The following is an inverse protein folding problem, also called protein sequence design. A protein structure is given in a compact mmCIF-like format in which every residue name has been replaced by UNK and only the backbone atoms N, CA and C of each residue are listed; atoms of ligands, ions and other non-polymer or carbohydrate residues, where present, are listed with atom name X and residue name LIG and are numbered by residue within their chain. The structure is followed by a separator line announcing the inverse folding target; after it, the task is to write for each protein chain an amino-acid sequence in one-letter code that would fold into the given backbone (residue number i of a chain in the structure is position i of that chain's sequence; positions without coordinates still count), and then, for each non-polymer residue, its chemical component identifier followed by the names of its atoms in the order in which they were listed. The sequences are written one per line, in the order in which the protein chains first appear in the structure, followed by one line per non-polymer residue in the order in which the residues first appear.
data_IF_008969383271
#
_entry.id   IF_008969383271
#
_cell.length_a   1.000
_cell.length_b   1.000
_cell.length_c   1.000
_cell.angle_alpha   90.00
_cell.angle_beta   90.00
_cell.angle_gamma   90.00
#
_symmetry.space_group_name_H-M   'P 1'
#
loop_
_entity.id
_entity.type
_entity.pdbx_description
1 polymer ?
#
# COMPACT_ATOMS: atom_id res chain seq x y z
N UNK A 1 -9.19 -71.90 -58.85
CA UNK A 1 -10.38 -71.51 -58.13
C UNK A 1 -9.96 -71.21 -56.69
N UNK A 2 -9.05 -70.05 -56.19
CA UNK A 2 -8.09 -69.46 -55.06
C UNK A 2 -9.38 -68.78 -54.32
N UNK A 3 -9.73 -69.20 -52.95
CA UNK A 3 -10.52 -68.32 -52.13
C UNK A 3 -9.43 -67.38 -51.74
N UNK A 4 -10.58 -65.94 -51.30
CA UNK A 4 -9.68 -64.72 -51.14
C UNK A 4 -9.98 -64.44 -49.66
N UNK A 5 -8.48 -64.49 -49.01
CA UNK A 5 -8.63 -64.33 -47.23
C UNK A 5 -8.67 -62.70 -46.78
N UNK A 6 -9.79 -62.36 -46.34
CA UNK A 6 -9.80 -60.96 -45.99
C UNK A 6 -9.26 -61.04 -44.64
N UNK A 7 -8.53 -60.31 -44.58
CA UNK A 7 -7.92 -59.42 -43.51
C UNK A 7 -8.34 -58.46 -42.82
N UNK A 8 -9.42 -58.64 -41.88
CA UNK A 8 -9.98 -57.32 -41.35
C UNK A 8 -8.58 -56.49 -40.54
N UNK A 9 -8.50 -55.69 -40.40
CA UNK A 9 -7.00 -55.09 -39.29
C UNK A 9 -8.27 -54.02 -38.39
N UNK A 10 -8.31 -55.03 -37.44
CA UNK A 10 -8.70 -53.52 -36.34
C UNK A 10 -8.10 -52.79 -35.75
N UNK A 11 -8.22 -51.32 -36.12
CA UNK A 11 -7.79 -50.20 -36.06
C UNK A 11 -8.08 -49.93 -34.24
N UNK A 12 -7.39 -50.38 -33.54
CA UNK A 12 -7.34 -50.13 -32.06
C UNK A 12 -7.40 -48.61 -31.94
N UNK A 13 -7.67 -47.14 -31.90
CA UNK A 13 -7.63 -46.20 -31.61
C UNK A 13 -7.03 -46.26 -29.84
N UNK A 14 -6.26 -46.48 -29.48
CA UNK A 14 -5.80 -45.62 -28.33
C UNK A 14 -5.74 -44.50 -28.30
N UNK A 15 -7.01 -43.63 -27.55
CA UNK A 15 -7.37 -42.50 -27.14
C UNK A 15 -6.48 -42.03 -25.77
N UNK A 16 -5.12 -42.05 -26.17
CA UNK A 16 -4.42 -40.96 -25.05
C UNK A 16 -5.62 -40.21 -24.67
N UNK A 17 -5.87 -40.13 -23.56
CA UNK A 17 -6.78 -39.22 -22.55
C UNK A 17 -5.55 -38.66 -22.19
N UNK A 18 -5.41 -37.29 -22.77
CA UNK A 18 -4.83 -36.24 -21.99
C UNK A 18 -5.21 -35.87 -20.60
N UNK A 19 -4.92 -36.54 -19.65
CA UNK A 19 -5.35 -36.20 -18.07
C UNK A 19 -4.52 -34.31 -18.52
N UNK A 20 -5.84 -33.31 -18.76
CA UNK A 20 -5.72 -32.26 -18.47
C UNK A 20 -5.90 -31.91 -17.08
N UNK A 21 -4.04 -31.93 -16.57
CA UNK A 21 -3.90 -31.70 -15.37
C UNK A 21 -4.19 -29.65 -15.24
N UNK A 22 -5.30 -30.27 -13.87
CA UNK A 22 -5.81 -28.84 -13.64
C UNK A 22 -4.66 -27.76 -13.22
N UNK A 23 -4.44 -27.28 -14.60
CA UNK A 23 -3.54 -25.88 -14.39
C UNK A 23 -3.61 -24.72 -13.51
N UNK A 24 -2.92 -24.89 -12.28
CA UNK A 24 -3.49 -24.00 -11.24
C UNK A 24 -2.43 -23.29 -10.98
N UNK A 25 -2.23 -21.79 -10.86
CA UNK A 25 -1.21 -20.76 -10.56
C UNK A 25 -1.13 -20.18 -9.66
N UNK A 26 -0.48 -19.23 -8.91
CA UNK A 26 -0.70 -18.08 -8.29
C UNK A 26 -0.77 -17.10 -9.18
N UNK A 27 -1.81 -16.18 -8.58
CA UNK A 27 -2.12 -15.25 -9.29
C UNK A 27 -2.05 -13.58 -9.10
N UNK A 28 -2.27 -13.76 -7.57
CA UNK A 28 -1.57 -12.75 -7.13
C UNK A 28 -1.81 -12.44 -5.45
N UNK A 29 -1.39 -11.75 -4.79
CA UNK A 29 -0.67 -11.57 -3.95
C UNK A 29 -0.60 -10.50 -3.06
N UNK A 30 -0.92 -10.38 -1.85
CA UNK A 30 -0.65 -8.72 -0.97
C UNK A 30 -0.20 -9.36 0.53
N UNK A 31 1.22 -8.95 0.21
CA UNK A 31 1.95 -9.44 1.42
C UNK A 31 2.51 -7.46 2.74
N UNK A 32 1.70 -6.85 2.18
CA UNK A 32 1.12 -5.43 2.91
C UNK A 32 -0.32 -5.12 3.02
N UNK A 33 -1.38 -5.65 3.40
CA UNK A 33 -2.47 -4.88 3.99
C UNK A 33 -2.79 -4.30 4.97
N UNK A 34 -3.84 -3.91 4.76
CA UNK A 34 -3.87 -2.48 6.05
C UNK A 34 -5.55 -2.03 5.84
N UNK A 35 -5.91 -2.66 4.52
CA UNK A 35 -7.44 -2.02 4.63
C UNK A 35 -8.31 -2.28 3.06
N UNK A 36 -7.47 -3.50 2.63
CA UNK A 36 -8.02 -3.33 1.34
C UNK A 36 -9.06 -4.44 1.36
N UNK A 37 -9.04 -5.61 1.98
CA UNK A 37 -9.94 -7.04 2.72
C UNK A 37 -9.25 -7.79 3.65
N UNK A 38 -10.47 -7.43 4.99
CA UNK A 38 -10.36 -8.38 6.08
C UNK A 38 -10.71 -9.84 5.97
N UNK A 39 -9.67 -10.07 6.17
CA UNK A 39 -10.20 -11.77 6.81
C UNK A 39 -11.23 -12.01 7.62
N UNK A 40 -12.26 -12.63 6.90
CA UNK A 40 -13.50 -13.18 7.17
C UNK A 40 -13.83 -13.83 8.58
N UNK A 41 -12.73 -14.26 8.83
CA UNK A 41 -12.60 -15.55 9.89
C UNK A 41 -12.29 -14.88 11.20
N UNK A 42 -11.03 -13.66 10.89
CA UNK A 42 -10.15 -13.09 12.17
C UNK A 42 -10.84 -11.45 12.25
N UNK A 43 -11.70 -11.29 11.42
CA UNK A 43 -11.59 -9.98 11.00
C UNK A 43 -10.58 -8.83 11.02
N UNK A 44 -9.28 -9.30 10.60
CA UNK A 44 -8.02 -8.31 10.87
C UNK A 44 -7.78 -8.12 9.08
N UNK A 45 -6.64 -7.73 8.60
CA UNK A 45 -6.20 -7.03 7.69
C UNK A 45 -5.30 -8.09 7.66
N UNK A 46 -5.08 -9.47 7.17
CA UNK A 46 -3.83 -9.93 6.98
C UNK A 46 -3.59 -10.55 5.23
N UNK A 47 -1.99 -10.67 5.13
CA UNK A 47 -1.62 -10.60 3.88
C UNK A 47 -2.52 -12.23 3.34
N UNK A 48 -2.18 -11.72 2.02
CA UNK A 48 -3.24 -13.15 1.37
C UNK A 48 -2.56 -13.25 -0.08
N UNK A 49 -2.79 -14.85 -0.71
CA UNK A 49 -2.25 -15.14 -1.65
C UNK A 49 -3.42 -15.69 -2.85
N UNK A 50 -4.06 -15.80 -3.93
CA UNK A 50 -4.51 -15.95 -4.75
C UNK A 50 -4.16 -17.02 -5.80
N UNK A 51 -5.21 -18.15 -5.62
CA UNK A 51 -4.79 -18.59 -6.65
C UNK A 51 -6.05 -18.90 -8.05
N UNK A 52 -5.29 -19.20 -9.01
CA UNK A 52 -5.96 -19.15 -10.06
C UNK A 52 -6.09 -21.00 -10.93
N UNK A 53 -7.46 -21.07 -11.52
CA UNK A 53 -7.30 -22.46 -12.54
C UNK A 53 -7.51 -22.07 -13.67
N UNK A 54 -6.76 -22.30 -14.31
CA UNK A 54 -7.07 -21.82 -15.69
C UNK A 54 -7.63 -22.89 -17.00
N UNK A 55 -7.56 -24.45 -15.99
CA UNK A 55 -8.37 -25.61 -16.31
C UNK A 55 -10.05 -25.68 -16.69
N UNK A 56 -10.57 -26.10 -17.60
CA UNK A 56 -11.74 -26.64 -17.45
C UNK A 56 -12.68 -26.98 -16.59
N UNK A 57 -12.28 -27.54 -15.97
CA UNK A 57 -12.70 -28.50 -14.64
C UNK A 57 -12.15 -27.91 -13.54
N UNK A 58 -13.05 -28.13 -12.46
CA UNK A 58 -12.61 -27.47 -10.92
C UNK A 58 -11.26 -28.45 -10.42
N UNK A 59 -10.41 -28.13 -9.93
CA UNK A 59 -9.62 -28.68 -9.76
C UNK A 59 -9.63 -28.76 -7.93
N UNK A 60 -8.58 -29.72 -7.48
CA UNK A 60 -8.97 -30.11 -6.06
C UNK A 60 -7.55 -30.22 -5.32
N UNK A 61 -7.14 -28.93 -4.51
CA UNK A 61 -5.90 -28.83 -4.29
C UNK A 61 -5.49 -29.49 -2.54
N UNK A 62 -6.72 -30.46 -2.56
CA UNK A 62 -6.48 -31.30 -1.53
C UNK A 62 -5.18 -31.85 -1.06
N UNK A 63 -3.76 -32.15 0.17
CA UNK A 63 -2.63 -32.14 0.14
C UNK A 63 -1.73 -31.68 -1.05
N UNK A 64 -2.57 -30.39 -1.76
CA UNK A 64 -1.25 -29.75 -2.34
C UNK A 64 -0.38 -28.69 -1.22
N UNK A 65 0.62 -27.98 -1.36
CA UNK A 65 1.73 -27.27 -0.62
C UNK A 65 2.17 -25.89 -1.06
N UNK A 66 1.91 -24.84 0.14
CA UNK A 66 2.56 -23.22 -0.62
C UNK A 66 3.29 -22.94 0.51
N UNK A 67 4.13 -23.07 -0.03
CA UNK A 67 5.94 -22.33 1.06
C UNK A 67 6.55 -20.71 0.51
N UNK A 68 6.41 -20.28 1.59
CA UNK A 68 7.33 -18.82 1.28
C UNK A 68 8.92 -19.68 1.51
N UNK A 69 9.27 -20.80 2.16
CA UNK A 69 10.66 -20.97 2.17
C UNK A 69 10.86 -22.02 0.52
N UNK A 70 11.95 -22.49 -0.21
CA UNK A 70 12.20 -23.19 -0.98
C UNK A 70 13.11 -24.33 -0.27
N UNK A 71 13.43 -24.41 1.02
CA UNK A 71 14.04 -25.30 1.81
C UNK A 71 12.96 -26.15 2.77
N UNK A 72 11.87 -25.69 2.67
CA UNK A 72 10.71 -26.11 3.57
C UNK A 72 9.18 -26.26 2.28
N UNK A 73 9.69 -26.86 1.33
CA UNK A 73 8.33 -27.29 0.37
C UNK A 73 7.01 -27.55 0.83
N UNK A 74 6.95 -28.36 2.26
CA UNK A 74 5.38 -28.82 2.89
C UNK A 74 5.40 -27.86 3.93
N UNK A 75 5.59 -26.46 3.95
CA UNK A 75 5.41 -26.16 4.68
C UNK A 75 4.03 -25.70 5.18
N UNK A 76 3.28 -25.25 4.16
CA UNK A 76 1.81 -25.28 4.92
C UNK A 76 1.26 -26.46 3.72
N UNK A 77 0.02 -27.23 3.84
CA UNK A 77 -0.90 -27.81 3.19
C UNK A 77 -2.26 -27.44 3.38
N UNK A 78 -2.57 -27.24 2.33
CA UNK A 78 -4.10 -27.55 1.68
C UNK A 78 -5.00 -28.57 2.40
N UNK A 79 -5.78 -27.92 2.79
CA UNK A 79 -6.84 -29.00 3.73
C UNK A 79 -8.05 -29.63 2.39
N UNK A 80 -8.43 -30.88 3.14
CA UNK A 80 -9.12 -31.44 2.26
C UNK A 80 -10.80 -30.98 1.97
N UNK A 81 -10.67 -30.74 0.58
CA UNK A 81 -11.75 -30.32 -0.30
C UNK A 81 -11.77 -28.52 -0.53
N UNK A 82 -10.02 -28.43 -0.38
CA UNK A 82 -9.94 -27.15 -1.20
C UNK A 82 -10.18 -26.89 -2.86
N UNK A 83 -11.01 -26.75 -3.43
CA UNK A 83 -10.96 -26.89 -4.63
C UNK A 83 -11.37 -25.18 -4.95
N UNK A 84 -10.21 -25.06 -6.40
CA UNK A 84 -10.54 -24.10 -6.92
C UNK A 84 -11.27 -24.51 -8.24
N UNK A 85 -12.74 -23.37 -8.31
CA UNK A 85 -13.55 -23.69 -9.37
C UNK A 85 -13.26 -23.73 -11.04
N UNK A 86 -13.10 -24.28 -11.83
CA UNK A 86 -12.86 -24.23 -13.43
C UNK A 86 -12.69 -22.52 -13.79
N UNK A 87 -11.66 -21.87 -14.25
CA UNK A 87 -11.57 -20.44 -14.78
C UNK A 87 -11.53 -19.58 -13.81
N UNK A 88 -11.76 -20.12 -12.17
CA UNK A 88 -12.09 -19.69 -11.27
C UNK A 88 -10.47 -19.39 -10.10
N UNK A 89 -11.11 -18.34 -8.95
CA UNK A 89 -9.98 -18.25 -7.94
C UNK A 89 -10.41 -18.88 -6.56
N UNK A 90 -9.35 -19.17 -6.10
CA UNK A 90 -8.91 -19.50 -4.10
C UNK A 90 -7.96 -18.55 -3.60
N UNK A 91 -9.04 -17.96 -2.87
CA UNK A 91 -7.66 -17.14 -1.63
C UNK A 91 -7.28 -17.81 -0.39
N UNK A 92 -5.96 -17.91 -0.16
CA UNK A 92 -5.40 -18.28 1.26
C UNK A 92 -5.12 -17.25 1.98
N UNK A 93 -5.31 -16.86 3.26
CA UNK A 93 -4.79 -15.91 4.18
C UNK A 93 -2.97 -16.59 4.45
N UNK A 94 -2.43 -15.57 4.47
CA UNK A 94 -0.81 -15.70 5.19
C UNK A 94 -0.88 -14.94 6.01
N UNK A 95 -1.52 -15.46 7.66
CA UNK A 95 -1.74 -14.37 8.20
C UNK A 95 -0.74 -15.45 9.87
N UNK A 96 0.06 -16.40 9.36
CA UNK A 96 0.39 -17.61 10.67
C UNK A 96 -0.22 -18.65 11.02
N UNK A 97 -2.06 -18.09 11.13
CA UNK A 97 -2.72 -19.36 11.56
C UNK A 97 -2.40 -20.95 10.99
N UNK A 98 -2.85 -21.69 10.93
CA UNK A 98 -2.85 -23.34 10.49
C UNK A 98 -4.15 -23.74 10.11
N UNK A 99 -5.36 -23.20 10.16
CA UNK A 99 -7.16 -23.61 9.71
C UNK A 99 -7.39 -23.28 8.67
N UNK A 100 -8.27 -24.33 8.77
CA UNK A 100 -8.88 -23.84 6.78
C UNK A 100 -7.90 -23.35 6.07
N UNK A 101 -8.23 -22.46 5.18
CA UNK A 101 -7.34 -21.28 4.11
C UNK A 101 -6.39 -20.28 4.81
N UNK A 102 -5.91 -20.56 6.15
CA UNK A 102 -4.85 -20.17 6.70
C UNK A 102 -3.30 -20.48 6.63
N UNK A 103 -2.80 -19.75 5.81
CA UNK A 103 -1.32 -20.77 6.13
C UNK A 103 -0.55 -20.19 7.14
N UNK A 104 0.24 -20.96 7.62
CA UNK A 104 1.27 -21.32 8.96
C UNK A 104 2.18 -19.86 8.78
N UNK A 105 2.40 -19.35 7.56
CA UNK A 105 3.65 -18.15 7.45
C UNK A 105 2.40 -16.47 6.93
N UNK A 106 3.96 -15.74 7.15
CA UNK A 106 3.50 -14.30 6.77
C UNK A 106 3.94 -14.31 5.64
N UNK A 107 3.65 -13.60 4.51
CA UNK A 107 4.66 -12.87 3.33
C UNK A 107 5.06 -11.59 4.28
N UNK A 108 6.41 -11.69 3.29
CA UNK A 108 7.10 -10.46 3.54
C UNK A 108 7.25 -9.04 2.55
N UNK A 109 6.54 -8.15 3.34
CA UNK A 109 6.70 -6.80 2.83
C UNK A 109 8.20 -6.63 1.83
N UNK A 110 9.19 -6.89 2.34
CA UNK A 110 10.54 -6.69 1.73
C UNK A 110 10.33 -7.39 0.74
N UNK A 111 9.54 -8.70 0.02
CA UNK A 111 10.00 -9.12 -0.85
C UNK A 111 10.52 -10.95 -0.79
N UNK A 112 10.30 -11.93 -0.99
CA UNK A 112 10.38 -13.09 -0.91
C UNK A 112 10.31 -14.33 -2.12
N UNK A 113 9.99 -15.40 -2.20
CA UNK A 113 9.92 -16.59 -2.86
C UNK A 113 8.68 -17.28 -2.43
N UNK A 114 7.46 -17.44 -3.26
CA UNK A 114 6.27 -18.03 -3.38
C UNK A 114 6.12 -19.25 -4.23
N UNK A 115 5.74 -20.47 -3.73
CA UNK A 115 6.05 -21.45 -4.33
C UNK A 115 4.79 -22.63 -3.71
N UNK A 116 4.17 -23.29 -5.18
CA UNK A 116 3.07 -23.87 -4.99
C UNK A 116 3.12 -25.12 -5.50
N UNK A 117 3.75 -26.70 -4.87
CA UNK A 117 3.66 -27.77 -5.35
C UNK A 117 2.26 -28.61 -4.87
N UNK A 118 2.90 -29.55 -5.86
CA UNK A 118 1.41 -30.97 -6.18
C UNK A 118 1.93 -31.97 -4.63
N UNK A 119 0.60 -32.91 -4.53
CA UNK A 119 1.05 -33.60 -3.78
C UNK A 119 2.41 -34.66 -3.89
N UNK A 120 2.13 -34.68 -4.98
CA UNK A 120 3.46 -35.59 -5.09
C UNK A 120 4.78 -34.83 -5.28
N UNK A 121 4.91 -33.70 -4.37
CA UNK A 121 6.54 -32.77 -4.19
C UNK A 121 6.64 -31.67 -5.37
N UNK A 122 6.25 -32.28 -6.75
CA UNK A 122 6.70 -31.13 -8.11
C UNK A 122 5.99 -30.46 -8.00
N UNK A 123 7.09 -29.11 -8.23
CA UNK A 123 6.90 -27.60 -8.49
C UNK A 123 5.67 -27.15 -9.35
N UNK A 124 4.95 -26.49 -8.93
CA UNK A 124 3.33 -26.63 -10.31
C UNK A 124 3.46 -24.78 -10.76
N UNK A 125 4.23 -23.72 -9.59
CA UNK A 125 3.89 -22.53 -9.91
C UNK A 125 5.46 -21.95 -9.14
N UNK A 126 5.87 -20.75 -9.36
CA UNK A 126 6.41 -20.25 -8.38
C UNK A 126 6.67 -18.92 -8.71
N UNK A 127 6.73 -17.61 -7.67
CA UNK A 127 7.01 -16.33 -8.07
C UNK A 127 7.89 -15.85 -6.97
N UNK A 128 8.91 -15.25 -7.49
CA UNK A 128 10.01 -14.31 -6.97
C UNK A 128 8.96 -12.78 -7.04
N UNK A 129 9.32 -12.26 -5.88
CA UNK A 129 8.51 -10.58 -6.03
C UNK A 129 9.35 -9.96 -5.35
N UNK A 130 9.70 -8.39 -5.29
CA UNK A 130 10.29 -7.66 -4.41
C UNK A 130 9.47 -7.13 -3.64
N UNK A 131 10.26 -5.92 -2.54
CA UNK A 131 9.37 -4.98 -1.75
C UNK A 131 7.94 -4.54 -2.51
N UNK A 132 7.14 -4.64 -1.40
CA UNK A 132 6.26 -4.28 -1.99
C UNK A 132 5.18 -3.03 -1.16
N UNK A 133 4.09 -1.93 -1.64
CA UNK A 133 3.89 -1.47 -1.03
C UNK A 133 2.48 -1.79 -0.41
N UNK A 134 2.17 -0.94 0.55
CA UNK A 134 0.88 -1.02 1.66
C UNK A 134 -0.50 -1.05 0.55
N UNK A 135 -1.11 -2.24 0.20
CA UNK A 135 -2.44 -2.07 -0.57
C UNK A 135 -2.40 -2.58 -1.53
N UNK A 136 -1.40 -2.20 -2.13
CA UNK A 136 -0.72 -2.56 -3.83
C UNK A 136 -0.69 -4.07 -3.76
N UNK A 137 -1.07 -5.00 -4.82
CA UNK A 137 -0.77 -6.18 -4.51
C UNK A 137 0.67 -6.36 -5.88
N UNK A 138 0.25 -7.60 -5.88
CA UNK A 138 1.59 -7.78 -6.83
C UNK A 138 0.69 -9.39 -7.76
N UNK A 139 0.95 -9.06 -9.17
CA UNK A 139 -0.37 -10.36 -9.50
C UNK A 139 0.29 -10.27 -11.09
N UNK A 140 0.32 -11.47 -11.66
CA UNK A 140 -0.24 -11.66 -13.23
C UNK A 140 -0.96 -10.55 -13.50
N UNK A 141 -0.39 -9.97 -14.80
CA UNK A 141 -1.41 -8.88 -15.63
C UNK A 141 -2.43 -9.83 -16.47
N UNK A 142 -2.39 -11.24 -16.85
CA UNK A 142 -3.32 -11.96 -17.49
C UNK A 142 -3.41 -12.85 -16.30
N UNK A 143 -4.21 -13.32 -15.75
CA UNK A 143 -4.65 -14.51 -15.04
C UNK A 143 -4.10 -15.69 -15.32
N UNK A 144 -3.21 -16.56 -14.73
CA UNK A 144 -2.54 -17.52 -15.31
C UNK A 144 -1.27 -16.93 -16.14
N UNK A 145 -1.18 -16.12 -16.65
CA UNK A 145 -0.18 -15.60 -17.82
C UNK A 145 1.01 -14.63 -17.21
N UNK A 146 1.93 -14.41 -17.78
CA UNK A 146 2.78 -13.33 -17.86
C UNK A 146 2.47 -12.22 -18.19
N UNK A 147 3.02 -10.94 -18.15
CA UNK A 147 3.92 -10.72 -17.10
C UNK A 147 3.02 -10.22 -15.97
N UNK A 148 4.17 -10.63 -14.60
CA UNK A 148 3.96 -9.71 -13.62
C UNK A 148 4.02 -8.49 -13.38
N UNK A 149 3.63 -8.09 -12.31
CA UNK A 149 3.51 -6.75 -11.83
C UNK A 149 2.65 -6.10 -10.56
N UNK A 150 2.47 -4.36 -10.72
CA UNK A 150 1.83 -4.23 -9.51
C UNK A 150 -0.05 -3.49 -9.87
N UNK A 151 -0.63 -4.01 -8.79
CA UNK A 151 -2.10 -3.10 -8.93
C UNK A 151 -2.34 -2.25 -7.86
N UNK A 152 -2.38 -1.27 -8.08
CA UNK A 152 -3.16 -0.58 -7.25
C UNK A 152 -4.13 -0.55 -6.59
N UNK A 153 -5.15 -1.02 -7.24
CA UNK A 153 -6.18 -1.84 -6.51
C UNK A 153 -6.56 -3.31 -6.77
N UNK A 154 -6.02 -3.94 -5.70
CA UNK A 154 -6.08 -5.70 -5.41
C UNK A 154 -7.51 -6.52 -6.01
N UNK A 155 -7.16 -7.13 -6.16
CA UNK A 155 -8.91 -7.84 -6.90
C UNK A 155 -9.60 -8.84 -6.61
N UNK A 156 -8.95 -9.16 -4.84
CA UNK A 156 -9.33 -10.70 -4.48
C UNK A 156 -10.39 -11.43 -5.15
N UNK A 157 -10.20 -12.95 -5.19
CA UNK A 157 -11.23 -12.97 -5.79
C UNK A 157 -12.23 -13.04 -7.11
N UNK A 158 -11.55 -11.74 -7.72
CA UNK A 158 -11.53 -11.73 -9.26
C UNK A 158 -10.51 -11.29 -10.29
N UNK A 159 -10.74 -11.32 -11.50
CA UNK A 159 -9.62 -11.63 -12.74
C UNK A 159 -9.34 -10.04 -12.60
N UNK A 160 -8.11 -10.42 -12.72
CA UNK A 160 -6.74 -8.97 -12.61
C UNK A 160 -7.07 -8.40 -14.30
N UNK A 161 -7.26 -9.27 -15.19
CA UNK A 161 -7.35 -9.05 -16.81
C UNK A 161 -7.88 -7.50 -16.63
N UNK A 162 -8.48 -6.50 -16.28
CA UNK A 162 -9.15 -5.03 -16.14
C UNK A 162 -8.77 -4.17 -15.35
N UNK A 163 -7.96 -4.70 -14.51
CA UNK A 163 -7.10 -3.91 -13.80
C UNK A 163 -5.97 -2.96 -14.09
N UNK A 164 -5.92 -1.59 -13.81
CA UNK A 164 -4.55 -1.43 -14.05
C UNK A 164 -3.59 -1.51 -13.72
N UNK A 165 -2.49 -1.74 -14.48
CA UNK A 165 -1.34 -2.53 -14.49
C UNK A 165 0.26 -2.02 -14.57
N UNK A 166 0.97 -2.06 -13.80
CA UNK A 166 2.05 -1.18 -13.39
C UNK A 166 3.07 -2.53 -13.07
N UNK A 167 4.55 -1.99 -14.01
CA UNK A 167 5.51 -2.93 -14.07
C UNK A 167 6.31 -2.92 -12.56
N UNK A 168 5.98 -1.57 -11.81
CA UNK A 168 7.28 -1.90 -11.17
C UNK A 168 6.45 -0.42 -10.18
N UNK A 169 7.15 0.09 -9.46
CA UNK A 169 7.14 1.73 -8.39
C UNK A 169 8.54 2.17 -9.08
N UNK A 170 8.06 3.74 -8.33
CA UNK A 170 9.30 4.75 -8.70
C UNK A 170 10.24 4.88 -7.76
N UNK A 171 11.41 4.08 -7.27
CA UNK A 171 11.85 4.41 -6.23
C UNK A 171 12.23 5.84 -5.68
N UNK A 172 12.93 6.74 -6.69
CA UNK A 172 13.54 7.69 -6.77
C UNK A 172 12.23 9.02 -6.43
N UNK A 173 13.32 9.62 -5.68
CA UNK A 173 12.34 11.31 -5.12
C UNK A 173 12.85 12.53 -5.53
N UNK A 174 12.05 13.52 -5.63
CA UNK A 174 12.52 14.90 -6.26
C UNK A 174 13.31 15.43 -5.38
N UNK A 175 14.33 16.16 -5.33
CA UNK A 175 15.23 16.41 -4.70
C UNK A 175 14.89 18.54 -4.55
N UNK A 176 14.51 18.78 -3.51
CA UNK A 176 14.64 20.27 -2.91
C UNK A 176 15.85 20.95 -3.35
N UNK A 177 15.67 22.18 -3.65
CA UNK A 177 17.12 22.69 -3.63
C UNK A 177 17.52 23.71 -2.43
N UNK A 178 15.96 23.45 -1.73
CA UNK A 178 16.25 24.35 -0.35
C UNK A 178 14.73 23.16 0.68
N UNK A 179 15.46 22.97 1.72
CA UNK A 179 14.60 22.60 2.59
C UNK A 179 13.19 23.22 3.50
N UNK A 180 12.40 22.73 3.63
CA UNK A 180 11.32 23.20 4.19
C UNK A 180 12.25 24.26 5.67
N UNK A 181 11.46 25.45 6.39
CA UNK A 181 11.36 25.87 7.69
C UNK A 181 11.14 27.28 7.25
N UNK A 182 12.04 28.39 8.13
CA UNK A 182 11.42 29.33 8.49
C UNK A 182 12.28 30.77 7.36
N UNK A 183 11.55 31.83 6.61
CA UNK A 183 12.11 32.47 6.11
C UNK A 183 11.87 33.89 6.41
N UNK A 184 12.56 34.56 6.78
CA UNK A 184 12.02 36.56 6.11
C UNK A 184 11.35 36.95 5.27
N UNK A 185 11.77 36.43 4.22
CA UNK A 185 10.79 36.66 3.16
C UNK A 185 11.06 35.75 1.90
N UNK A 186 10.59 36.30 0.45
CA UNK A 186 10.54 35.52 -0.41
C UNK A 186 11.28 34.46 -0.55
N UNK A 187 11.31 33.14 -1.36
CA UNK A 187 12.00 32.19 -1.47
C UNK A 187 12.02 31.43 -2.91
N UNK A 188 12.86 31.39 -3.66
CA UNK A 188 12.65 30.53 -4.82
C UNK A 188 13.26 29.12 -4.54
N UNK A 189 12.42 28.57 -4.76
CA UNK A 189 12.90 26.54 -4.66
C UNK A 189 12.60 25.98 -5.98
N UNK A 190 14.09 25.72 -6.49
CA UNK A 190 13.94 24.85 -7.76
C UNK A 190 13.77 23.04 -7.35
N UNK A 191 12.89 22.06 -8.39
CA UNK A 191 13.00 20.84 -7.65
C UNK A 191 13.25 20.01 -8.51
N UNK A 192 14.55 19.42 -8.63
CA UNK A 192 15.67 18.48 -9.48
C UNK A 192 15.36 17.01 -9.38
N UNK A 193 14.76 16.57 -10.57
CA UNK A 193 15.07 15.01 -11.07
C UNK A 193 16.36 14.94 -11.44
N UNK A 194 16.93 14.12 -10.47
CA UNK A 194 18.28 13.18 -10.68
C UNK A 194 18.19 12.35 -11.76
N UNK A 195 16.96 11.35 -11.67
CA UNK A 195 17.16 10.40 -12.98
C UNK A 195 17.13 10.39 -14.28
N UNK A 196 17.21 11.61 -14.87
CA UNK A 196 16.95 12.15 -16.14
C UNK A 196 15.98 12.19 -16.99
N UNK A 197 14.92 10.88 -15.95
CA UNK A 197 13.91 10.66 -16.78
C UNK A 197 12.54 10.39 -15.87
N UNK A 198 11.44 10.66 -16.82
CA UNK A 198 10.38 11.32 -16.06
C UNK A 198 9.74 12.35 -16.15
N UNK A 199 8.83 12.49 -15.20
CA UNK A 199 8.12 14.04 -14.60
C UNK A 199 8.00 14.34 -13.77
N UNK A 200 8.80 15.50 -12.88
CA UNK A 200 8.43 15.73 -11.34
C UNK A 200 7.12 16.76 -11.73
N UNK A 201 6.25 16.00 -10.57
CA UNK A 201 4.90 16.70 -10.37
C UNK A 201 4.24 17.74 -9.20
N UNK A 202 3.74 18.53 -8.80
CA UNK A 202 3.89 19.05 -7.71
C UNK A 202 2.90 20.17 -7.11
N UNK A 203 2.36 20.14 -5.74
CA UNK A 203 0.80 21.01 -5.99
C UNK A 203 1.61 22.03 -4.68
N UNK A 204 0.87 22.98 -4.15
CA UNK A 204 1.01 24.01 -2.92
C UNK A 204 0.12 24.31 -2.08
N UNK A 205 -1.17 23.18 -2.29
CA UNK A 205 -2.31 23.47 -1.88
C UNK A 205 -2.52 22.21 -0.61
N UNK A 206 -1.22 21.65 -0.60
CA UNK A 206 -1.19 20.24 0.54
C UNK A 206 -1.72 19.24 0.39
N UNK A 207 -2.35 19.17 -1.07
CA UNK A 207 -2.32 17.73 -1.96
C UNK A 207 -1.74 17.02 -2.59
N UNK A 208 -1.59 15.24 -2.36
CA UNK A 208 -0.65 14.61 -3.00
C UNK A 208 -0.50 14.99 -4.21
N UNK A 209 0.43 15.18 -5.15
CA UNK A 209 0.55 15.17 -6.25
C UNK A 209 -0.01 13.92 -7.08
N UNK A 210 -1.18 13.92 -7.96
CA UNK A 210 -1.35 12.92 -8.86
C UNK A 210 -1.28 13.33 -10.15
N UNK A 211 -1.36 12.56 -11.20
CA UNK A 211 -1.07 12.67 -12.66
C UNK A 211 -1.75 13.64 -13.54
N UNK A 212 -2.50 14.21 -13.40
CA UNK A 212 -3.08 15.56 -13.55
C UNK A 212 -2.68 16.62 -12.97
N UNK A 213 -1.80 16.84 -11.66
CA UNK A 213 -0.95 17.61 -11.23
C UNK A 213 -0.04 19.01 -12.00
N UNK A 214 0.05 20.06 -12.01
CA UNK A 214 0.77 20.95 -12.67
C UNK A 214 2.47 20.26 -13.16
N UNK A 215 3.14 20.39 -13.78
CA UNK A 215 4.26 19.54 -14.24
C UNK A 215 5.46 20.72 -13.36
N UNK A 216 6.39 20.38 -13.12
CA UNK A 216 7.44 21.25 -12.49
C UNK A 216 8.18 21.66 -13.94
N UNK A 217 8.64 23.12 -14.00
CA UNK A 217 9.26 23.35 -14.96
C UNK A 217 9.54 24.51 -14.91
N UNK A 218 9.75 25.10 -13.82
CA UNK A 218 10.69 26.25 -13.46
C UNK A 218 10.37 26.64 -12.14
N UNK A 219 11.74 27.48 -11.32
CA UNK A 219 11.50 27.23 -10.01
C UNK A 219 10.17 28.35 -9.50
N UNK A 220 10.02 27.80 -8.21
CA UNK A 220 8.77 28.26 -7.59
C UNK A 220 8.92 29.63 -6.61
N UNK A 221 8.37 30.84 -7.25
CA UNK A 221 8.52 31.98 -5.90
C UNK A 221 7.43 32.11 -5.22
N UNK A 222 7.92 31.27 -3.78
CA UNK A 222 6.82 31.86 -2.43
C UNK A 222 7.05 32.88 -2.28
N UNK A 223 6.09 33.87 -1.79
CA UNK A 223 6.28 35.00 -1.24
C UNK A 223 4.95 34.93 0.26
N UNK A 224 4.33 33.85 0.37
CA UNK A 224 3.68 33.65 1.54
C UNK A 224 3.77 31.82 1.80
N UNK A 225 4.01 31.96 3.71
CA UNK A 225 3.53 30.50 3.94
C UNK A 225 2.86 29.54 2.85
N UNK A 226 3.88 28.50 2.90
CA UNK A 226 3.60 27.59 1.47
C UNK A 226 3.76 25.98 1.80
N UNK A 227 3.01 25.41 1.77
CA UNK A 227 3.11 23.56 1.82
C UNK A 227 3.38 23.38 0.11
N UNK A 228 5.16 22.58 -0.13
CA UNK A 228 4.92 22.36 -1.55
C UNK A 228 5.65 21.14 -1.53
N UNK A 229 4.79 19.97 -2.12
CA UNK A 229 4.53 18.57 -2.28
C UNK A 229 5.00 18.60 -3.58
N UNK A 230 6.14 17.10 -3.79
CA UNK A 230 6.53 16.79 -5.15
C UNK A 230 6.87 15.65 -5.15
N UNK A 231 6.29 14.74 -6.58
CA UNK A 231 6.43 13.08 -6.68
C UNK A 231 6.83 13.21 -7.91
N UNK A 232 7.72 11.92 -7.94
CA UNK A 232 8.04 11.78 -9.50
C UNK A 232 7.07 11.19 -10.66
N UNK A 233 6.87 10.54 -11.71
CA UNK A 233 5.87 10.05 -12.58
C UNK A 233 6.55 9.39 -13.73
N UNK A 234 6.78 8.07 -13.76
CA UNK A 234 7.22 7.28 -14.86
C UNK A 234 5.66 6.93 -15.92
N UNK A 235 6.10 6.61 -17.15
CA UNK A 235 5.03 5.50 -17.42
C UNK A 235 5.55 4.03 -17.48
N UNK A 236 4.42 3.32 -17.34
CA UNK A 236 4.26 2.28 -16.59
C UNK A 236 4.45 1.94 -15.23
N UNK A 237 4.96 2.64 -14.84
CA UNK A 237 5.36 2.48 -13.15
C UNK A 237 4.40 3.55 -12.01
N UNK A 238 4.61 2.42 -11.16
CA UNK A 238 3.72 3.65 -9.96
C UNK A 238 4.32 4.57 -9.76
N UNK A 239 3.87 5.73 -9.24
CA UNK A 239 4.15 6.71 -8.52
C UNK A 239 5.33 7.16 -7.74
N UNK A 240 6.69 7.61 -7.45
CA UNK A 240 7.58 7.55 -6.74
C UNK A 240 6.99 8.63 -4.92
N UNK A 241 7.11 7.79 -4.23
CA UNK A 241 6.84 8.77 -2.83
C UNK A 241 6.61 10.27 -2.95
N UNK A 242 6.30 10.89 -2.00
CA UNK A 242 5.57 12.35 -2.13
C UNK A 242 6.68 13.29 -1.40
N UNK A 243 7.40 13.93 -1.91
CA UNK A 243 8.48 14.64 -0.54
C UNK A 243 7.42 15.86 -0.39
N UNK A 244 7.25 16.30 0.88
CA UNK A 244 6.82 17.22 1.18
C UNK A 244 7.56 18.45 2.05
N UNK A 245 7.87 19.80 1.47
CA UNK A 245 8.50 20.68 2.42
C UNK A 245 7.84 21.81 2.61
N UNK A 246 6.97 22.05 4.16
CA UNK A 246 6.65 23.42 4.51
C UNK A 246 7.33 24.54 4.26
N UNK A 247 7.45 25.60 3.75
CA UNK A 247 8.09 26.83 3.63
C UNK A 247 7.32 27.92 4.21
N UNK A 248 7.67 28.14 5.53
CA UNK A 248 6.93 29.44 6.36
C UNK A 248 7.90 30.82 5.53
N UNK A 249 7.27 31.89 5.77
CA UNK A 249 7.48 33.09 5.10
C UNK A 249 7.02 34.02 6.23
N UNK A 250 7.64 34.77 6.46
CA UNK A 250 7.61 36.05 7.57
C UNK A 250 6.95 35.59 9.23
N UNK A 251 7.11 34.17 9.46
CA UNK A 251 6.44 33.64 10.27
C UNK A 251 7.60 33.22 11.24
N UNK A 252 7.92 34.01 12.41
CA UNK A 252 8.71 33.94 13.49
C UNK A 252 8.52 33.36 14.72
N UNK A 253 8.01 31.94 14.67
CA UNK A 253 7.47 31.24 16.11
C UNK A 253 8.83 30.48 16.34
N UNK A 254 9.84 30.33 16.22
CA UNK A 254 11.24 29.97 16.51
C UNK A 254 11.92 31.21 17.79
N UNK A 255 11.76 32.37 17.33
CA UNK A 255 11.68 33.82 18.06
C UNK A 255 11.06 33.36 19.36
N UNK A 256 10.18 32.30 19.42
CA UNK A 256 8.95 32.86 20.60
C UNK A 256 9.79 31.57 21.42
N UNK A 257 10.96 30.62 21.03
CA UNK A 257 10.98 29.26 21.68
C UNK A 257 9.91 28.38 21.63
N UNK A 258 8.94 28.45 20.54
CA UNK A 258 8.26 27.63 20.21
C UNK A 258 8.75 26.69 19.58
N UNK A 259 8.07 25.20 19.37
CA UNK A 259 7.99 24.12 18.30
C UNK A 259 6.98 24.16 17.58
N UNK A 260 7.05 23.87 16.37
CA UNK A 260 5.99 23.61 15.30
C UNK A 260 5.49 22.21 14.98
N UNK A 261 4.34 22.53 14.92
CA UNK A 261 3.93 20.98 14.24
C UNK A 261 3.04 21.33 13.20
N UNK A 262 3.57 21.49 11.70
CA UNK A 262 3.14 21.53 10.58
C UNK A 262 2.35 20.71 10.32
N UNK A 263 0.59 20.46 10.29
CA UNK A 263 0.12 19.62 9.37
C UNK A 263 -0.30 19.82 7.77
N UNK A 264 -0.43 19.05 7.07
CA UNK A 264 -0.82 19.09 5.86
C UNK A 264 -1.55 18.15 4.77
N UNK A 265 -2.59 18.47 4.58
CA UNK A 265 -3.45 17.47 3.99
C UNK A 265 -3.86 18.19 2.75
N UNK A 266 -4.94 17.70 2.11
CA UNK A 266 -5.92 17.96 1.02
C UNK A 266 -6.68 18.94 1.68
N UNK A 267 -7.42 19.94 1.07
CA UNK A 267 -8.36 20.88 1.87
C UNK A 267 -9.52 20.37 2.14
N UNK A 268 -10.41 19.32 1.35
CA UNK A 268 -10.95 19.01 0.97
C UNK A 268 -11.40 18.02 2.37
N UNK A 269 -10.36 17.20 3.01
CA UNK A 269 -10.22 16.29 3.71
C UNK A 269 -10.63 16.78 5.08
N UNK A 270 -10.27 17.83 5.20
CA UNK A 270 -10.65 19.07 6.54
C UNK A 270 -11.65 19.92 6.56
N UNK A 271 -12.36 20.76 5.57
CA UNK A 271 -13.47 21.84 4.98
C UNK A 271 -14.04 21.40 3.99
N UNK A 272 -14.43 20.20 3.40
CA UNK A 272 -15.40 20.02 2.68
C UNK A 272 -17.11 20.15 3.42
N UNK A 273 -17.93 20.65 2.54
CA UNK A 273 -18.99 20.43 3.84
C UNK A 273 -20.06 19.81 4.01
N UNK A 274 -19.60 18.34 2.90
CA UNK A 274 -20.18 16.72 3.16
C UNK A 274 -19.28 15.78 3.79
N UNK A 275 -17.53 15.87 3.80
CA UNK A 275 -16.82 15.00 4.32
C UNK A 275 -15.49 15.69 4.76
N UNK A 276 -15.67 17.14 5.48
CA UNK A 276 -14.62 17.34 5.86
C UNK A 276 -14.68 17.01 7.62
N UNK A 277 -13.80 16.77 8.30
CA UNK A 277 -13.84 16.33 9.72
C UNK A 277 -13.51 17.50 10.62
N UNK A 278 -13.85 18.61 10.15
CA UNK A 278 -13.70 20.02 10.71
C UNK A 278 -15.05 20.42 10.34
N UNK A 279 -15.76 19.99 9.21
CA UNK A 279 -16.87 20.54 9.48
C UNK A 279 -18.00 18.95 9.30
N UNK A 280 -17.82 18.17 9.67
CA UNK A 280 -18.59 16.95 9.38
C UNK A 280 -17.90 16.22 11.10
N UNK A 281 -17.42 17.07 11.88
CA UNK A 281 -16.82 16.34 12.94
C UNK A 281 -17.33 15.24 14.33
N UNK A 282 -18.37 14.99 14.09
CA UNK A 282 -19.21 13.95 14.99
C UNK A 282 -18.95 12.33 14.70
N UNK A 283 -18.46 12.12 13.35
CA UNK A 283 -18.20 10.94 13.13
C UNK A 283 -16.79 10.46 13.96
N UNK A 284 -16.79 9.54 14.64
CA UNK A 284 -15.57 9.74 15.60
C UNK A 284 -14.46 8.52 14.92
N UNK A 285 -15.07 7.62 14.23
CA UNK A 285 -14.12 6.85 13.20
C UNK A 285 -13.86 7.58 12.06
N UNK A 286 -13.97 8.68 11.55
CA UNK A 286 -13.55 9.35 10.58
C UNK A 286 -12.13 9.70 10.02
N UNK A 287 -10.76 8.78 9.70
CA UNK A 287 -9.82 9.44 9.56
C UNK A 287 -9.37 9.79 8.44
N UNK A 288 -8.64 10.98 8.14
CA UNK A 288 -7.64 11.33 6.53
C UNK A 288 -6.57 11.29 6.67
N UNK A 289 -6.39 11.11 5.52
CA UNK A 289 -4.43 11.31 5.67
C UNK A 289 -3.39 12.58 5.93
N UNK A 290 -3.21 12.82 6.52
CA UNK A 290 -1.71 13.99 7.31
C UNK A 290 -0.35 13.45 7.16
N UNK A 291 0.37 14.82 6.11
CA UNK A 291 1.34 14.57 6.16
C UNK A 291 2.12 15.38 7.70
N UNK A 292 2.84 15.32 8.53
CA UNK A 292 3.98 16.09 9.79
C UNK A 292 4.98 16.45 9.83
N UNK A 293 5.43 17.88 9.78
CA UNK A 293 6.54 18.18 9.63
C UNK A 293 6.78 18.61 11.17
N UNK A 294 7.86 17.99 12.17
CA UNK A 294 8.04 18.89 13.27
C UNK A 294 8.93 19.91 13.70
N UNK A 295 8.73 21.18 13.68
CA UNK A 295 10.16 21.69 14.32
C UNK A 295 10.25 22.03 15.40
N UNK A 296 11.75 22.02 15.99
CA UNK A 296 12.00 22.27 17.21
C UNK A 296 12.12 23.76 17.21
N UNK A 297 12.30 24.26 18.75
CA UNK A 297 12.12 25.88 19.43
C UNK A 297 13.08 26.97 18.29
N UNK A 298 14.24 26.25 17.99
CA UNK A 298 15.68 26.56 17.15
C UNK A 298 15.08 27.14 15.56
N UNK A 299 14.14 26.14 15.15
CA UNK A 299 13.40 26.16 13.75
C UNK A 299 13.80 25.00 12.64
N UNK A 300 15.07 24.19 13.56
CA UNK A 300 15.22 22.85 13.05
C UNK A 300 14.37 21.79 13.01
N UNK A 301 14.45 21.36 11.37
CA UNK A 301 13.13 19.84 11.25
C UNK A 301 13.55 19.03 12.26
N UNK A 302 12.87 18.40 12.94
CA UNK A 302 12.63 17.30 13.81
C UNK A 302 12.41 15.97 13.51
N UNK A 303 11.26 15.71 12.83
CA UNK A 303 10.85 14.81 12.18
C UNK A 303 9.96 14.89 10.70
N UNK A 304 9.63 14.57 10.16
CA UNK A 304 8.12 14.45 9.15
C UNK A 304 7.52 12.84 9.03
N UNK A 305 6.44 12.55 8.87
CA UNK A 305 5.34 11.35 9.19
C UNK A 305 4.59 11.87 8.36
N UNK A 306 3.71 10.02 8.08
CA UNK A 306 2.60 10.23 7.55
C UNK A 306 1.92 9.57 8.02
N UNK A 307 0.77 9.97 8.35
CA UNK A 307 -0.48 9.39 9.96
C UNK A 307 -1.91 9.58 9.20
N UNK A 308 -2.53 9.00 9.90
CA UNK A 308 -4.09 9.73 9.73
C UNK A 308 -4.27 10.64 10.98
N UNK A 309 -5.39 11.48 10.78
CA UNK A 309 -5.95 12.37 11.48
C UNK A 309 -7.33 12.27 11.73
N UNK A 310 -7.76 12.25 12.93
CA UNK A 310 -9.22 12.14 13.29
C UNK A 310 -9.63 13.28 14.58
N UNK A 311 -10.66 14.09 14.33
CA UNK A 311 -11.32 14.71 15.36
C UNK A 311 -11.20 14.25 17.13
N UNK A 312 -10.95 14.57 17.97
CA UNK A 312 -11.04 14.12 19.49
C UNK A 312 -11.77 14.46 20.14
N UNK A 313 -12.39 14.35 21.65
CA UNK A 313 -12.68 14.75 22.44
C UNK A 313 -14.37 14.83 22.11
N UNK A 314 -14.99 14.87 23.68
CA UNK A 314 -16.71 14.79 23.65
C UNK A 314 -16.62 15.93 23.71
N UNK A 315 -16.72 16.86 23.94
CA UNK A 315 -17.32 18.50 23.56
C UNK A 315 -16.07 19.42 22.58
N UNK A 316 -15.35 19.05 22.49
CA UNK A 316 -13.72 19.91 21.80
C UNK A 316 -14.17 20.32 20.46
N UNK A 317 -15.04 19.15 20.00
CA UNK A 317 -15.32 19.54 18.39
C UNK A 317 -16.47 20.19 18.39
N UNK A 318 -17.16 20.93 18.91
CA UNK A 318 -18.10 22.11 18.77
C UNK A 318 -16.91 23.36 18.69
N UNK A 319 -16.11 23.34 19.41
CA UNK A 319 -14.95 24.65 19.05
C UNK A 319 -14.58 24.88 17.92
N UNK A 320 -14.40 26.12 17.57
CA UNK A 320 -13.55 26.39 16.62
C UNK A 320 -12.21 25.67 16.14
N UNK A 321 -11.44 25.68 17.21
CA UNK A 321 -9.90 24.98 17.04
C UNK A 321 -10.50 24.00 17.80
N UNK A 322 -10.01 22.76 17.06
CA UNK A 322 -10.96 21.16 17.50
C UNK A 322 -9.21 20.44 18.20
N UNK A 323 -9.78 19.53 18.92
CA UNK A 323 -8.56 18.23 19.07
C UNK A 323 -8.47 17.51 17.92
N UNK A 324 -7.30 16.96 17.48
CA UNK A 324 -6.77 16.02 16.70
C UNK A 324 -5.99 14.91 17.67
N UNK A 325 -6.66 13.68 16.93
CA UNK A 325 -5.83 12.75 17.25
C UNK A 325 -5.20 12.41 15.93
N UNK A 326 -3.67 12.09 15.90
CA UNK A 326 -2.69 11.60 15.34
C UNK A 326 -2.71 10.05 15.29
N UNK A 327 -2.73 9.47 14.22
CA UNK A 327 -2.54 8.27 14.21
C UNK A 327 -1.17 7.38 13.30
N UNK A 328 -0.31 7.04 13.89
CA UNK A 328 0.66 6.44 13.19
C UNK A 328 0.68 4.98 12.79
N UNK A 329 -0.24 4.90 11.89
CA UNK A 329 -0.99 3.50 10.59
C UNK A 329 -0.11 2.91 9.32
N UNK A 330 0.37 1.90 9.22
CA UNK A 330 0.72 1.32 8.26
C UNK A 330 0.40 1.80 6.91
N UNK A 331 -1.14 1.72 7.15
CA UNK A 331 -1.80 2.51 6.02
C UNK A 331 -1.01 3.40 5.42
N UNK A 332 -0.46 4.97 6.13
CA UNK A 332 0.05 6.00 5.84
C UNK A 332 1.55 5.85 5.42
N UNK A 333 2.27 4.74 5.77
CA UNK A 333 3.56 4.66 5.56
C UNK A 333 4.82 4.36 7.15
N UNK A 334 3.65 4.38 7.95
CA UNK A 334 4.67 4.22 9.16
C UNK A 334 3.74 4.20 10.41
N UNK A 335 3.98 2.99 11.34
CA UNK A 335 3.48 2.56 11.96
C UNK A 335 3.49 3.15 13.79
N UNK A 336 4.96 3.83 13.58
CA UNK A 336 5.37 4.92 14.68
C UNK A 336 5.77 5.96 14.44
N UNK A 337 5.99 7.55 15.15
CA UNK A 337 6.39 8.25 15.36
C UNK A 337 7.49 8.10 15.97
N UNK A 338 8.66 7.92 15.40
CA UNK A 338 10.21 7.80 16.10
C UNK A 338 11.24 8.81 16.75
N UNK A 339 10.59 9.90 17.51
CA UNK A 339 11.43 10.81 18.15
C UNK A 339 11.30 11.58 19.66
N UNK A 340 12.01 11.70 19.92
CA UNK A 340 12.03 13.13 21.34
C UNK A 340 10.96 13.88 21.40
N UNK A 341 9.37 13.44 21.62
CA UNK A 341 8.67 14.92 21.13
C UNK A 341 8.58 15.61 22.93
N UNK A 342 9.12 15.30 23.81
CA UNK A 342 8.59 15.56 25.73
C UNK A 342 9.98 15.51 25.84
N UNK A 343 10.80 16.67 25.89
CA UNK A 343 11.85 17.05 27.03
C UNK A 343 11.96 16.29 28.27
N UNK A 344 12.87 15.24 28.74
CA UNK A 344 12.54 14.80 29.69
C UNK A 344 12.30 13.00 30.03
N UNK A 345 11.51 13.22 28.89
CA UNK A 345 11.29 12.02 28.47
C UNK A 345 11.37 11.03 27.91
N UNK A 346 11.84 9.93 28.29
CA UNK A 346 13.01 8.78 27.54
C UNK A 346 12.15 7.83 26.57
N UNK A 347 10.95 8.45 26.55
CA UNK A 347 9.98 7.66 25.21
C UNK A 347 10.12 8.54 24.46
N UNK A 348 10.48 7.62 22.90
CA UNK A 348 10.72 8.01 21.60
C UNK A 348 10.54 7.32 20.19
N UNK A 349 9.37 6.51 21.28
CA UNK A 349 8.47 5.99 19.92
C UNK A 349 6.63 6.16 20.42
N UNK A 350 5.95 6.98 19.25
CA UNK A 350 4.51 6.75 19.49
C UNK A 350 3.83 5.93 18.34
N UNK A 351 2.48 5.55 18.42
CA UNK A 351 1.85 5.09 17.78
C UNK A 351 0.42 5.81 17.70
N UNK A 352 0.17 6.81 18.52
CA UNK A 352 -0.48 7.90 18.62
C UNK A 352 0.16 9.37 19.39
N UNK A 353 -0.64 10.44 19.26
CA UNK A 353 -0.43 11.73 19.53
C UNK A 353 -1.64 12.18 19.73
N UNK A 354 -2.31 13.33 20.70
CA UNK A 354 -3.32 14.20 20.95
C UNK A 354 -2.86 15.17 21.11
N UNK A 355 -3.38 16.22 19.60
CA UNK A 355 -3.04 17.69 20.03
C UNK A 355 -4.23 18.42 20.55
N UNK A 356 -4.47 18.54 22.10
CA UNK A 356 -5.08 19.17 22.44
C UNK A 356 -5.50 20.70 21.90
N UNK A 357 -7.12 20.77 22.38
CA UNK A 357 -7.22 22.80 21.35
C UNK A 357 -6.99 23.25 23.27
N UNK A 358 -7.07 24.74 23.51
CA UNK A 358 -6.53 25.31 24.14
C UNK A 358 -8.05 25.22 24.69
N UNK A 359 -9.10 25.09 24.30
CA UNK A 359 -10.22 25.45 24.54
C UNK A 359 -11.01 24.60 26.24
N UNK A 360 -10.17 23.64 26.22
CA UNK A 360 -11.01 22.63 27.39
C UNK A 360 -9.19 23.29 28.99
N UNK A 361 -8.82 24.12 28.80
CA UNK A 361 -8.08 24.50 29.57
C UNK A 361 -8.23 26.13 30.25
N UNK A 362 -9.02 25.88 30.60
CA UNK A 362 -10.25 26.49 32.40
C UNK A 362 -9.00 27.18 33.06
N UNK A 363 -8.18 27.84 32.67
CA UNK A 363 -6.93 28.31 33.81
C UNK A 363 -7.59 29.42 34.48
N UNK A 364 -8.48 28.82 35.78
CA UNK A 364 -8.42 29.60 36.76
C UNK A 364 -7.36 31.02 37.21
#
# INVERSE_FOLDING_TARGET
MLPYLRFCFLLLCLAAGATLNAQVFINELLASNAINLADPDFQAFSDWVELYNAGNSPADLSGWTLSDDQNEPTKWTFPAGSIVPAGGFLLVWADGESSGLHAGFKLSADGETLSLYTPGGTLADEIGFGAQQTDVSCGRKTDGGAPWGLFPHPSPGASNNTQPFFKDFVRAVPVFSKSGGFFDGPVTVDIQNLTGYGVVRYTTDGSSPASNSPVFSQPLNLSATTVVKARLFLADRLPGPVVTNTYFIGEHFEERGLAVLSISTHPDYFFAQDSGIYVQNFKPDWEVPVHLEFYEADGLLGFHHDAGASIGGENAWILPEKMLNIFSRKQYGGSHIEYQLFPGNPRTRFEDIILRCSGNDWSN
#
